data_IF_709772151522
#
_entry.id   IF_709772151522
#
_cell.length_a   1.000
_cell.length_b   1.000
_cell.length_c   1.000
_cell.angle_alpha   90.00
_cell.angle_beta   90.00
_cell.angle_gamma   90.00
#
_symmetry.space_group_name_H-M   'P 1'
#
loop_
_entity.id
_entity.type
_entity.pdbx_description
1 polymer ?
#
# COMPACT_ATOMS: atom_id res chain seq x y z
N UNK A 1 -9.28 3.78 -6.16
CA UNK A 1 -8.61 4.19 -5.14
C UNK A 1 -8.90 3.78 -3.43
N UNK A 2 -7.98 3.30 -2.79
CA UNK A 2 -8.16 3.40 -1.66
C UNK A 2 -7.92 4.38 -0.86
N UNK A 3 -8.81 5.17 0.31
CA UNK A 3 -8.39 6.08 1.08
C UNK A 3 -8.12 5.30 2.81
N UNK A 4 -6.55 5.96 3.38
CA UNK A 4 -6.32 5.25 4.47
C UNK A 4 -6.11 6.22 5.44
N UNK A 5 -7.11 6.50 6.60
CA UNK A 5 -7.51 7.30 7.71
C UNK A 5 -6.51 6.82 8.19
N UNK A 6 -5.81 7.62 9.40
CA UNK A 6 -5.34 7.57 10.61
C UNK A 6 -5.61 6.37 11.17
N UNK A 7 -5.02 5.42 11.20
CA UNK A 7 -4.75 4.40 12.27
C UNK A 7 -5.38 3.14 12.08
N UNK A 8 -5.58 3.27 10.35
CA UNK A 8 -6.34 2.45 9.63
C UNK A 8 -5.19 1.12 9.35
N UNK A 9 -5.80 -0.10 9.13
CA UNK A 9 -4.38 -1.28 8.98
C UNK A 9 -5.31 -1.62 7.16
N UNK A 10 -3.84 -1.66 6.42
CA UNK A 10 -4.13 -1.76 4.99
C UNK A 10 -3.60 -3.30 5.06
N UNK A 11 -3.77 -4.64 4.49
CA UNK A 11 -3.55 -5.66 4.76
C UNK A 11 -3.48 -5.86 3.28
N UNK A 12 -2.23 -6.37 2.32
CA UNK A 12 -2.33 -6.69 1.26
C UNK A 12 -1.80 -8.17 1.04
N UNK A 13 -2.72 -9.18 0.31
CA UNK A 13 -2.65 -10.68 0.35
C UNK A 13 -2.65 -10.93 -0.93
N UNK A 14 -2.41 -12.07 -1.14
CA UNK A 14 -2.46 -12.69 -2.54
C UNK A 14 -1.74 -12.02 -4.36
N UNK A 15 -3.16 -11.75 -5.07
CA UNK A 15 -2.70 -11.08 -6.45
C UNK A 15 -2.56 -9.51 -5.68
N UNK A 16 -2.76 -8.82 -4.44
CA UNK A 16 -2.86 -7.48 -4.25
C UNK A 16 -1.55 -7.53 -3.63
N UNK A 17 -0.73 -8.43 -3.31
CA UNK A 17 0.77 -8.69 -2.74
C UNK A 17 1.63 -8.74 -4.27
N UNK A 18 1.39 -9.57 -4.70
CA UNK A 18 2.46 -9.92 -6.10
C UNK A 18 2.61 -9.24 -7.31
N UNK A 19 1.02 -9.05 -7.78
CA UNK A 19 0.75 -8.73 -8.81
C UNK A 19 0.16 -6.90 -9.36
N UNK A 20 -0.52 -6.55 -8.30
CA UNK A 20 -0.93 -5.12 -8.74
C UNK A 20 0.61 -3.95 -8.13
N UNK A 21 0.69 -2.79 -8.80
CA UNK A 21 1.70 -1.84 -8.87
C UNK A 21 0.34 -1.08 -7.90
N UNK A 22 0.90 -0.69 -6.23
CA UNK A 22 0.08 0.31 -5.80
C UNK A 22 1.49 1.57 -5.19
N UNK A 23 0.71 2.21 -5.40
CA UNK A 23 1.47 3.78 -4.96
C UNK A 23 0.94 4.74 -4.42
N UNK A 24 1.31 5.79 -3.90
CA UNK A 24 0.93 6.93 -3.38
C UNK A 24 1.02 8.41 -4.24
N UNK A 25 0.28 8.66 -5.03
CA UNK A 25 0.28 9.89 -6.07
C UNK A 25 0.90 11.26 -5.41
N UNK A 26 2.18 11.66 -5.76
CA UNK A 26 2.77 12.72 -5.18
C UNK A 26 1.63 14.42 -5.29
N UNK A 27 0.75 14.38 -4.64
CA UNK A 27 -0.44 15.53 -4.72
C UNK A 27 -0.92 15.85 -3.75
N UNK A 28 -0.95 17.54 -3.33
CA UNK A 28 -1.50 17.90 -1.94
C UNK A 28 -2.75 17.52 -1.52
N UNK A 29 -3.50 17.38 -2.12
CA UNK A 29 -5.27 17.39 -2.29
C UNK A 29 -5.96 16.41 -3.08
N UNK A 30 -6.25 15.20 -2.12
CA UNK A 30 -7.50 14.16 -3.13
C UNK A 30 -8.55 14.88 -3.65
N UNK A 31 -9.06 14.64 -4.07
CA UNK A 31 -10.60 15.28 -4.83
C UNK A 31 -11.20 14.28 -5.10
N UNK A 32 -12.56 14.33 -5.76
CA UNK A 32 -13.55 13.64 -5.87
C UNK A 32 -14.08 12.76 -4.52
N UNK A 33 -13.59 12.55 -3.88
CA UNK A 33 -13.58 11.57 -2.51
C UNK A 33 -14.98 11.07 -2.68
N UNK A 34 -15.93 9.83 -2.89
CA UNK A 34 -17.31 9.89 -2.91
C UNK A 34 -17.33 8.35 -3.28
N UNK A 35 -18.29 7.47 -2.50
CA UNK A 35 -18.78 6.43 -2.78
C UNK A 35 -18.44 5.46 -3.91
N UNK A 36 -18.72 6.28 -5.29
CA UNK A 36 -18.62 5.82 -6.27
C UNK A 36 -16.80 5.73 -6.82
N UNK A 37 -16.19 6.25 -5.90
CA UNK A 37 -14.69 6.57 -6.83
C UNK A 37 -13.96 6.39 -5.57
N UNK A 38 -13.97 5.71 -4.67
CA UNK A 38 -13.84 5.03 -3.51
C UNK A 38 -13.54 3.51 -3.25
N UNK A 39 -12.79 2.62 -3.05
CA UNK A 39 -13.31 1.27 -3.28
C UNK A 39 -13.52 0.60 -1.86
N UNK A 40 -13.12 1.53 -0.41
CA UNK A 40 -12.83 1.20 1.01
C UNK A 40 -14.56 2.39 1.09
N UNK A 41 -14.90 3.20 0.58
CA UNK A 41 -15.66 3.79 1.08
C UNK A 41 -16.43 3.43 2.38
N UNK A 42 -17.38 1.98 2.34
CA UNK A 42 -18.37 1.52 3.09
C UNK A 42 -17.76 0.89 4.52
N UNK A 43 -16.32 0.81 4.81
CA UNK A 43 -15.18 0.70 5.24
C UNK A 43 -14.87 1.71 6.16
N UNK A 44 -14.66 3.32 5.83
CA UNK A 44 -14.36 4.00 6.59
C UNK A 44 -14.88 4.20 8.02
N UNK A 45 -14.43 5.29 9.23
CA UNK A 45 -14.71 5.25 10.29
C UNK A 45 -15.55 6.59 10.64
N UNK A 46 -15.44 7.41 9.29
CA UNK A 46 -16.34 8.15 8.64
C UNK A 46 -16.44 9.34 7.95
N UNK A 47 -17.32 8.56 7.05
CA UNK A 47 -17.65 9.05 5.65
C UNK A 47 -17.59 10.04 5.67
N UNK A 48 -18.36 11.05 6.95
CA UNK A 48 -19.35 12.45 6.07
C UNK A 48 -18.15 13.14 6.87
N UNK A 49 -16.79 13.22 7.39
CA UNK A 49 -16.29 13.96 7.19
C UNK A 49 -15.65 14.88 5.62
N UNK A 50 -15.23 13.61 4.69
CA UNK A 50 -15.12 13.53 3.48
C UNK A 50 -16.46 14.63 2.77
N UNK A 51 -17.62 14.05 2.77
CA UNK A 51 -19.02 14.27 2.17
C UNK A 51 -19.39 15.99 2.91
N UNK A 52 -18.91 16.61 3.87
CA UNK A 52 -19.27 17.63 4.47
C UNK A 52 -17.74 18.26 3.98
N UNK A 53 -16.80 18.37 3.40
CA UNK A 53 -15.54 18.83 2.58
C UNK A 53 -16.19 19.18 1.44
N UNK A 54 -16.81 18.27 0.54
CA UNK A 54 -17.38 17.85 -0.29
C UNK A 54 -16.35 17.18 -1.41
N UNK A 55 -16.15 15.87 -0.79
CA UNK A 55 -15.02 15.28 -1.46
C UNK A 55 -13.46 15.70 -1.67
N UNK A 56 -13.15 16.40 -0.93
CA UNK A 56 -12.16 16.86 -0.98
C UNK A 56 -11.39 16.91 0.47
N UNK A 57 -9.69 16.62 0.44
CA UNK A 57 -8.90 16.31 1.80
C UNK A 57 -7.91 16.57 1.26
N UNK A 58 -7.05 17.87 1.86
CA UNK A 58 -5.96 18.25 1.96
C UNK A 58 -4.99 17.39 3.01
N UNK A 59 -3.75 16.84 2.16
CA UNK A 59 -2.83 15.78 2.69
C UNK A 59 -2.19 17.00 3.53
N UNK A 60 -1.80 16.20 4.84
CA UNK A 60 -0.95 15.96 5.81
C UNK A 60 0.18 15.67 6.08
N UNK A 61 1.05 15.65 6.87
CA UNK A 61 2.50 14.59 6.98
C UNK A 61 1.77 13.45 7.57
N UNK A 62 1.98 12.33 7.02
CA UNK A 62 0.93 11.35 7.40
C UNK A 62 2.18 10.05 7.91
N UNK A 63 2.32 9.36 8.93
CA UNK A 63 3.32 8.24 8.78
C UNK A 63 2.72 6.71 8.66
N UNK A 64 3.14 6.03 8.56
CA UNK A 64 2.98 4.72 7.78
C UNK A 64 4.28 3.45 8.28
N UNK A 65 3.38 2.47 8.85
CA UNK A 65 4.61 1.35 9.63
C UNK A 65 4.43 0.14 8.78
N UNK A 66 5.36 -0.28 7.68
CA UNK A 66 4.56 -1.51 6.68
C UNK A 66 5.86 -2.83 7.16
N UNK A 67 4.86 -3.75 7.62
CA UNK A 67 5.37 -5.22 7.87
C UNK A 67 5.26 -6.01 6.63
N UNK A 68 6.29 -7.03 6.64
CA UNK A 68 6.31 -7.88 6.12
C UNK A 68 7.01 -9.19 6.31
N UNK A 69 6.91 -10.23 5.94
CA UNK A 69 7.71 -11.02 5.73
C UNK A 69 8.72 -11.47 5.31
N UNK A 70 10.62 -11.13 5.16
CA UNK A 70 11.24 -11.51 4.30
C UNK A 70 11.61 -13.12 4.00
N UNK A 71 11.39 -13.81 2.80
CA UNK A 71 11.94 -14.61 2.34
C UNK A 71 13.36 -14.99 2.51
N UNK A 72 13.43 -16.10 3.43
CA UNK A 72 15.25 -16.38 3.29
C UNK A 72 15.82 -16.99 2.32
N UNK A 73 16.59 -16.46 1.80
CA UNK A 73 17.30 -16.92 0.60
C UNK A 73 18.31 -18.03 0.69
N UNK A 74 18.11 -19.40 0.89
CA UNK A 74 19.20 -20.36 0.99
C UNK A 74 20.49 -19.90 0.48
N UNK A 75 22.09 -20.07 0.69
CA UNK A 75 22.65 -19.67 0.09
C UNK A 75 23.31 -20.57 -0.70
N UNK A 76 22.59 -21.42 -1.48
CA UNK A 76 22.85 -22.85 -2.31
C UNK A 76 23.37 -21.96 -3.76
N UNK A 77 22.99 -20.35 -3.89
CA UNK A 77 23.17 -19.51 -4.86
C UNK A 77 25.15 -19.72 -4.40
N UNK A 78 25.53 -19.70 -3.54
CA UNK A 78 27.32 -18.90 -3.31
C UNK A 78 27.86 -20.40 -3.74
N UNK A 79 27.19 -22.18 -3.65
CA UNK A 79 27.82 -22.94 -3.69
C UNK A 79 27.59 -23.86 -5.16
N UNK A 80 26.89 -23.23 -6.17
CA UNK A 80 26.49 -23.42 -7.40
C UNK A 80 27.42 -22.75 -8.11
N UNK A 81 27.72 -21.21 -8.22
CA UNK A 81 28.52 -20.43 -8.60
C UNK A 81 30.62 -20.70 -8.40
N UNK A 82 30.31 -21.49 -7.36
CA UNK A 82 31.94 -21.07 -6.66
C UNK A 82 32.54 -22.86 -7.32
N UNK A 83 31.94 -23.87 -7.62
CA UNK A 83 32.00 -24.71 -7.78
C UNK A 83 32.77 -25.22 -9.34
N UNK A 84 33.34 -24.65 -9.93
CA UNK A 84 34.08 -24.36 -11.28
C UNK A 84 36.03 -24.56 -11.31
N UNK A 85 35.79 -25.70 -9.99
CA UNK A 85 37.30 -26.03 -10.36
C UNK A 85 38.46 -26.09 -11.23
N UNK A 86 39.07 -25.07 -11.50
CA UNK A 86 40.30 -25.31 -12.62
C UNK A 86 41.30 -26.58 -12.26
N UNK A 87 41.17 -27.66 -13.23
CA UNK A 87 42.47 -28.76 -13.15
C UNK A 87 43.13 -28.21 -13.83
#
# INVERSE_FOLDING_TARGET
RILQEPRSLLLTTGPAYHTLLHGIAPIEVDTDLRRGTVANWDLLGDAAVFEEAGGVNRRVTRVSLTYRDVLKVSSVAGRVLGGLTRG
#
